data_IF_938319867109
#
_entry.id   IF_938319867109
#
_cell.length_a   1.000
_cell.length_b   1.000
_cell.length_c   1.000
_cell.angle_alpha   90.00
_cell.angle_beta   90.00
_cell.angle_gamma   90.00
#
_symmetry.space_group_name_H-M   'P 1'
#
loop_
_entity.id
_entity.type
_entity.pdbx_description
1 polymer ?
#
# COMPACT_ATOMS: atom_id res chain seq x y z
N UNK A 1 -6.89 -3.19 -37.42
CA UNK A 1 -7.69 -2.53 -36.15
C UNK A 1 -6.23 -1.86 -35.32
N UNK A 2 -6.72 -0.68 -34.62
CA UNK A 2 -5.55 -0.39 -33.70
C UNK A 2 -6.25 -0.92 -32.28
N UNK A 3 -5.13 -1.27 -31.20
CA UNK A 3 -6.16 -2.28 -30.00
C UNK A 3 -6.54 -0.74 -29.01
N UNK A 4 -7.93 -1.08 -28.55
CA UNK A 4 -8.16 -0.29 -27.73
C UNK A 4 -7.10 0.06 -26.32
N UNK A 5 -6.81 -1.06 -25.60
CA UNK A 5 -5.76 -0.81 -24.71
C UNK A 5 -4.56 0.15 -25.04
N UNK A 6 -3.93 0.67 -26.45
CA UNK A 6 -2.89 1.52 -26.75
C UNK A 6 -3.75 2.37 -27.44
N UNK A 7 -5.01 3.01 -27.56
CA UNK A 7 -5.87 4.16 -28.20
C UNK A 7 -7.07 4.69 -27.11
N UNK A 8 -7.26 4.14 -26.05
CA UNK A 8 -8.35 4.70 -25.58
C UNK A 8 -7.50 5.57 -24.03
N UNK A 9 -7.45 6.78 -24.16
CA UNK A 9 -6.81 7.54 -23.11
C UNK A 9 -6.51 7.13 -22.29
N UNK A 10 -7.63 6.70 -21.53
CA UNK A 10 -7.57 6.26 -19.81
C UNK A 10 -6.43 4.85 -19.82
N UNK A 11 -6.98 3.88 -20.84
CA UNK A 11 -6.31 2.48 -20.99
C UNK A 11 -4.58 2.89 -21.12
N UNK A 12 -4.18 3.59 -22.22
CA UNK A 12 -3.19 3.93 -22.71
C UNK A 12 -1.86 4.16 -21.83
N UNK A 13 -3.01 4.73 -20.38
CA UNK A 13 -1.83 5.43 -19.36
C UNK A 13 -1.55 4.06 -18.46
N UNK A 14 -2.58 3.33 -18.27
CA UNK A 14 -2.40 2.16 -17.88
C UNK A 14 -1.73 1.20 -18.59
N UNK A 15 -1.51 1.41 -19.57
CA UNK A 15 -0.45 0.53 -20.68
C UNK A 15 0.60 0.66 -20.63
N UNK A 16 0.80 2.30 -20.81
CA UNK A 16 2.36 2.36 -20.97
C UNK A 16 3.17 2.21 -19.20
N UNK A 17 1.99 2.15 -18.15
CA UNK A 17 2.87 2.26 -16.71
C UNK A 17 2.46 0.77 -16.41
N UNK A 18 1.83 -0.07 -16.30
CA UNK A 18 1.68 -1.46 -15.89
C UNK A 18 2.00 -2.35 -16.75
N UNK A 19 1.90 -2.40 -17.90
CA UNK A 19 1.70 -3.57 -19.08
C UNK A 19 2.63 -4.04 -19.80
N UNK A 20 2.84 -2.56 -21.10
CA UNK A 20 3.77 -2.78 -21.68
C UNK A 20 4.72 -1.96 -21.16
N UNK A 21 5.24 -1.73 -20.03
CA UNK A 21 6.33 -1.17 -19.23
C UNK A 21 7.35 -1.47 -19.53
N UNK A 22 8.88 -1.61 -20.38
CA UNK A 22 9.79 -2.35 -20.80
C UNK A 22 10.83 -1.88 -19.11
N UNK A 23 10.54 -3.20 -18.66
CA UNK A 23 11.54 -3.40 -17.76
C UNK A 23 13.08 -4.12 -17.11
N UNK A 24 13.87 -3.95 -17.25
CA UNK A 24 14.66 -4.77 -16.94
C UNK A 24 14.90 -6.28 -16.43
N UNK A 25 15.67 -7.16 -17.43
CA UNK A 25 15.22 -8.95 -16.78
C UNK A 25 16.06 -9.34 -15.82
N UNK A 26 16.92 -8.57 -15.07
CA UNK A 26 17.49 -9.07 -13.98
C UNK A 26 17.63 -8.06 -12.91
N UNK A 27 16.23 -7.82 -12.73
CA UNK A 27 15.56 -7.17 -11.63
C UNK A 27 15.58 -8.31 -10.17
N UNK A 28 15.90 -8.23 -9.18
CA UNK A 28 16.20 -9.25 -8.10
C UNK A 28 15.10 -8.99 -7.39
N UNK A 29 14.41 -9.78 -6.28
CA UNK A 29 13.66 -9.55 -5.58
C UNK A 29 12.96 -8.37 -4.77
N UNK A 30 14.17 -7.87 -4.82
CA UNK A 30 14.69 -6.22 -3.94
C UNK A 30 13.21 -5.21 -4.59
N UNK A 31 13.30 -5.39 -5.74
CA UNK A 31 12.29 -4.66 -6.96
C UNK A 31 10.79 -4.90 -6.17
N UNK A 32 10.27 -5.54 -5.62
CA UNK A 32 9.22 -5.95 -5.11
C UNK A 32 8.76 -5.13 -4.38
N UNK A 33 9.78 -4.74 -3.03
CA UNK A 33 9.23 -3.93 -2.18
C UNK A 33 8.23 -2.16 -2.95
N UNK A 34 8.30 -1.76 -3.99
CA UNK A 34 7.34 -0.53 -4.21
C UNK A 34 6.53 -0.95 -4.33
N UNK A 35 5.82 -2.37 -5.36
CA UNK A 35 4.32 -2.96 -5.24
C UNK A 35 4.00 -3.25 -3.84
N UNK A 36 4.40 -3.82 -2.75
CA UNK A 36 4.39 -3.87 -1.93
C UNK A 36 4.26 -3.00 -1.14
N UNK A 37 4.63 -2.04 -0.79
CA UNK A 37 4.36 -0.19 -0.57
C UNK A 37 2.97 0.43 -0.82
N UNK A 38 2.56 -0.01 -2.43
CA UNK A 38 1.91 0.30 -2.90
C UNK A 38 0.22 -0.37 -2.34
N UNK A 39 0.43 -1.94 -2.25
CA UNK A 39 -0.35 -2.58 -1.65
C UNK A 39 -0.74 -2.44 0.19
N UNK A 40 0.49 -2.08 0.73
CA UNK A 40 0.24 -2.08 1.70
C UNK A 40 -0.55 -0.76 2.28
N UNK A 41 0.00 0.53 1.10
CA UNK A 41 -1.25 1.62 1.64
C UNK A 41 -2.30 1.36 1.09
N UNK A 42 -2.67 1.06 0.45
CA UNK A 42 -4.41 0.60 -0.06
C UNK A 42 -5.48 -0.16 0.86
N UNK A 43 -4.70 -1.20 1.50
CA UNK A 43 -4.99 -1.89 2.44
C UNK A 43 -5.07 -1.05 3.79
N UNK A 44 -4.44 0.21 4.42
CA UNK A 44 -4.11 0.32 5.61
C UNK A 44 -5.32 2.10 5.36
N UNK A 45 -5.43 1.82 3.84
CA UNK A 45 -6.81 3.48 3.34
C UNK A 45 -7.71 2.53 3.90
N UNK A 46 -8.04 1.26 3.09
CA UNK A 46 -9.48 0.25 3.35
C UNK A 46 -9.81 0.06 4.72
N UNK A 47 -8.96 -0.74 5.50
CA UNK A 47 -8.96 -1.13 6.98
C UNK A 47 -9.60 0.55 8.08
N UNK A 48 -7.90 1.39 7.68
CA UNK A 48 -8.39 2.24 8.38
C UNK A 48 -9.85 2.80 7.87
N UNK A 49 -10.06 2.97 7.00
CA UNK A 49 -12.31 3.84 6.30
C UNK A 49 -12.45 2.97 7.61
N UNK A 50 -12.91 1.52 7.75
CA UNK A 50 -13.82 0.56 8.09
C UNK A 50 -13.72 1.11 9.69
N UNK A 51 -12.48 1.12 10.31
CA UNK A 51 -11.99 1.22 11.99
C UNK A 51 -12.58 2.95 12.23
N UNK A 52 -12.73 3.96 11.08
CA UNK A 52 -13.17 5.37 11.82
C UNK A 52 -14.83 5.34 11.50
N UNK A 53 -15.40 4.43 11.00
CA UNK A 53 -16.85 4.28 10.86
C UNK A 53 -17.26 3.84 12.49
N UNK A 54 -16.41 2.92 13.04
CA UNK A 54 -16.68 2.56 14.50
C UNK A 54 -16.39 3.51 15.39
N UNK A 55 -15.04 4.13 15.18
CA UNK A 55 -13.95 4.85 15.79
C UNK A 55 -15.02 6.38 16.70
N UNK A 56 -14.55 6.30 18.05
CA UNK A 56 -14.96 7.56 18.80
C UNK A 56 -13.65 8.47 19.37
N UNK A 57 -13.27 9.87 18.38
CA UNK A 57 -12.14 10.19 19.29
C UNK A 57 -12.41 10.75 20.61
N UNK A 58 -13.23 10.94 21.05
CA UNK A 58 -13.33 11.49 22.13
C UNK A 58 -12.65 10.62 23.80
N UNK A 59 -12.01 11.63 24.74
CA UNK A 59 -10.50 10.91 25.35
C UNK A 59 -11.51 10.03 26.23
N UNK A 60 -13.02 10.53 26.22
CA UNK A 60 -13.47 9.45 27.53
C UNK A 60 -14.35 8.30 26.60
N UNK A 61 -14.26 7.90 25.54
CA UNK A 61 -15.11 6.58 24.47
C UNK A 61 -13.99 6.12 23.20
N UNK A 62 -12.55 7.13 23.56
CA UNK A 62 -11.84 6.58 22.88
C UNK A 62 -11.45 4.61 23.05
N UNK A 63 -11.02 4.38 24.34
CA UNK A 63 -10.38 2.98 24.42
C UNK A 63 -11.94 2.39 24.17
N UNK A 64 -12.63 2.60 24.65
CA UNK A 64 -13.51 1.60 24.97
C UNK A 64 -14.69 1.92 23.52
N UNK A 65 -14.53 2.58 22.41
CA UNK A 65 -14.43 2.34 20.91
C UNK A 65 -14.14 1.34 19.95
N UNK A 66 -12.87 1.08 20.41
CA UNK A 66 -11.62 0.48 19.56
C UNK A 66 -12.21 -0.95 20.76
N UNK A 67 -12.48 -1.45 21.71
CA UNK A 67 -13.29 -2.73 22.40
C UNK A 67 -14.03 -3.37 21.93
N UNK A 68 -15.00 -2.07 21.64
CA UNK A 68 -16.34 -1.84 20.77
C UNK A 68 -15.81 -2.42 19.37
N UNK A 69 -15.24 -2.41 18.76
CA UNK A 69 -15.04 -2.84 17.04
C UNK A 69 -14.11 -4.48 17.68
N UNK A 70 -13.54 -4.73 18.01
CA UNK A 70 -12.99 -6.19 18.21
C UNK A 70 -14.14 -7.05 18.43
N UNK A 71 -15.12 -6.51 19.45
CA UNK A 71 -15.62 -7.49 20.47
C UNK A 71 -17.09 -7.67 19.37
N UNK A 72 -17.81 -6.50 19.09
CA UNK A 72 -19.15 -6.17 19.09
C UNK A 72 -19.09 -6.48 17.11
N UNK A 73 -17.94 -5.52 16.58
CA UNK A 73 -18.61 -5.40 15.17
C UNK A 73 -17.97 -6.68 14.18
N UNK A 74 -18.78 -7.03 13.22
CA UNK A 74 -18.96 -8.24 12.76
C UNK A 74 -17.10 -7.96 11.69
N UNK A 75 -16.56 -9.38 11.80
CA UNK A 75 -14.87 -9.22 11.68
C UNK A 75 -14.16 -8.09 12.12
N UNK A 76 -14.39 -6.99 13.18
CA UNK A 76 -14.08 -5.69 13.70
C UNK A 76 -12.80 -6.30 14.31
N UNK A 77 -12.41 -7.36 14.44
CA UNK A 77 -11.06 -7.73 14.96
C UNK A 77 -9.71 -8.22 14.15
N UNK A 78 -10.58 -8.80 13.49
CA UNK A 78 -9.57 -9.29 12.25
C UNK A 78 -9.17 -7.46 11.26
N UNK A 79 -10.04 -6.55 11.43
CA UNK A 79 -9.71 -5.31 10.70
C UNK A 79 -8.79 -5.03 11.48
N UNK A 80 -9.21 -4.57 12.91
CA UNK A 80 -7.98 -4.10 13.19
C UNK A 80 -6.79 -4.59 13.95
N UNK A 81 -6.85 -5.82 13.66
CA UNK A 81 -5.19 -6.62 14.12
C UNK A 81 -4.60 -6.44 12.15
N UNK A 82 -5.20 -6.59 11.38
CA UNK A 82 -4.89 -6.12 10.11
C UNK A 82 -4.16 -4.76 9.76
N UNK A 83 -5.00 -3.91 10.23
CA UNK A 83 -4.72 -2.48 10.04
C UNK A 83 -3.31 -1.98 10.98
N UNK A 84 -3.11 -2.50 12.03
CA UNK A 84 -1.91 -2.80 13.08
C UNK A 84 -0.57 -2.89 13.03
N UNK A 85 -0.68 -4.05 12.23
CA UNK A 85 -0.06 -5.27 11.25
C UNK A 85 0.26 -4.57 10.20
N UNK A 86 -0.23 -4.29 9.62
CA UNK A 86 -0.44 -3.78 8.57
C UNK A 86 0.90 -2.29 8.20
N UNK A 87 0.40 -1.89 9.43
CA UNK A 87 1.52 -0.62 9.53
C UNK A 87 2.71 -1.29 9.87
N UNK A 88 3.06 -2.31 10.33
CA UNK A 88 4.53 -2.42 10.83
C UNK A 88 5.04 -3.23 9.53
N UNK A 89 3.82 -3.90 8.60
CA UNK A 89 4.71 -4.51 7.62
C UNK A 89 4.75 -3.11 6.03
N UNK A 90 4.12 -2.33 6.51
CA UNK A 90 4.29 -1.25 5.82
C UNK A 90 5.61 -0.34 5.90
N UNK A 91 6.08 -0.27 7.48
CA UNK A 91 7.50 0.06 7.85
C UNK A 91 8.84 -1.03 7.35
N UNK A 92 8.58 -2.20 7.45
CA UNK A 92 9.54 -3.12 7.19
C UNK A 92 9.88 -3.04 5.77
N UNK A 93 8.67 -2.87 4.85
CA UNK A 93 8.68 -2.70 3.05
C UNK A 93 9.17 -1.27 2.88
N UNK A 94 8.96 -0.13 3.81
CA UNK A 94 9.63 0.84 3.65
C UNK A 94 11.09 0.91 4.08
N UNK A 95 11.78 0.68 5.03
CA UNK A 95 12.98 0.32 5.15
C UNK A 95 14.31 -0.50 4.38
N UNK A 96 13.29 -1.63 3.65
CA UNK A 96 13.98 -2.72 2.59
C UNK A 96 13.89 -1.85 1.13
N UNK A 97 13.23 -0.87 1.22
CA UNK A 97 12.89 -0.25 -0.43
C UNK A 97 14.24 0.76 -0.41
N UNK A 98 13.90 1.38 1.03
CA UNK A 98 15.18 2.34 0.94
C UNK A 98 16.61 1.99 1.07
N UNK A 99 16.97 0.58 1.88
CA UNK A 99 17.91 0.12 1.95
C UNK A 99 18.06 -0.79 0.21
N UNK A 100 17.81 -1.22 -0.44
CA UNK A 100 17.62 -1.40 -1.97
C UNK A 100 18.15 -0.08 -2.67
N UNK A 101 17.83 0.89 -2.42
CA UNK A 101 17.91 2.20 -3.38
C UNK A 101 19.48 2.68 -2.91
N UNK A 102 19.71 2.70 -1.45
CA UNK A 102 21.31 2.56 -1.05
C UNK A 102 22.18 1.51 -2.28
N UNK A 103 22.04 0.24 -1.79
CA UNK A 103 22.66 -0.52 -2.34
C UNK A 103 22.66 -0.45 -3.67
N UNK A 104 22.11 -0.55 -4.27
CA UNK A 104 21.78 -0.40 -6.02
C UNK A 104 22.33 1.55 -6.63
N UNK A 105 22.75 1.99 -5.33
CA UNK A 105 22.92 3.70 -6.63
C UNK A 105 21.16 3.77 -6.69
N UNK A 106 20.62 3.39 -6.30
CA UNK A 106 19.02 4.31 -6.81
C UNK A 106 18.93 5.82 -7.05
N UNK A 107 19.56 6.18 -5.51
CA UNK A 107 19.28 7.47 -5.51
C UNK A 107 20.14 8.24 -6.56
N UNK A 108 21.12 8.02 -6.96
CA UNK A 108 20.97 8.56 -8.16
C UNK A 108 20.19 9.56 -9.25
N UNK A 109 18.52 8.81 -9.09
CA UNK A 109 17.75 9.58 -9.65
C UNK A 109 17.28 10.12 -8.77
N UNK A 110 17.16 11.39 -8.87
CA UNK A 110 17.10 12.72 -7.65
C UNK A 110 15.50 12.47 -7.92
N UNK A 111 14.80 12.68 -9.00
CA UNK A 111 13.24 13.01 -8.78
C UNK A 111 12.46 11.77 -7.88
N UNK A 112 13.12 10.84 -8.21
CA UNK A 112 12.51 9.28 -8.09
C UNK A 112 12.73 8.98 -6.49
N UNK A 113 14.04 9.97 -5.86
CA UNK A 113 14.60 9.25 -4.66
C UNK A 113 14.25 10.47 -3.46
#
# INVERSE_FOLDING_TARGET
>A
MTITRKTHPLFKIINHAFIDLPAPSNISSWWNFGSLLGICLIMQIITGLFLSMHYTSDTETAFSSVSHICRDVNYGWLIRYLHANGASMFFICLFLHIGRGIYYGSYMKIETW
#
